data_IF_421477802194
#
_entry.id   IF_421477802194
#
_cell.length_a   1.000
_cell.length_b   1.000
_cell.length_c   1.000
_cell.angle_alpha   90.00
_cell.angle_beta   90.00
_cell.angle_gamma   90.00
#
_symmetry.space_group_name_H-M   'P 1'
#
loop_
_entity.id
_entity.type
_entity.pdbx_description
1 polymer ?
#
# COMPACT_ATOMS: atom_id res chain seq x y z
N UNK A 1 -19.57 14.99 -3.84
CA UNK A 1 -19.97 13.73 -3.06
C UNK A 1 -18.04 13.73 -2.90
N UNK A 2 -18.13 12.73 -1.94
CA UNK A 2 -16.44 12.35 -1.95
C UNK A 2 -16.42 11.49 -2.88
N UNK A 3 -15.15 11.33 -3.17
CA UNK A 3 -14.72 10.53 -4.22
C UNK A 3 -13.43 9.42 -3.65
N UNK A 4 -13.81 9.59 -2.00
CA UNK A 4 -13.11 8.28 -1.75
C UNK A 4 -13.66 7.05 -1.79
N UNK A 5 -12.78 6.01 -2.13
CA UNK A 5 -12.87 4.83 -1.82
C UNK A 5 -12.88 4.19 -0.67
N UNK A 6 -13.56 3.04 -0.61
CA UNK A 6 -13.90 1.75 0.27
C UNK A 6 -14.17 0.63 0.59
N UNK A 7 -12.92 -0.05 1.53
CA UNK A 7 -12.96 -1.13 1.49
C UNK A 7 -13.54 -0.99 3.01
N UNK A 8 -14.78 -2.32 3.12
CA UNK A 8 -14.44 -3.26 4.44
C UNK A 8 -13.79 -4.42 4.67
N UNK A 9 -13.06 -5.46 5.78
CA UNK A 9 -12.94 -6.31 6.18
C UNK A 9 -12.75 -6.58 7.41
N UNK A 10 -12.48 -8.06 7.65
CA UNK A 10 -12.92 -8.60 8.80
C UNK A 10 -11.30 -8.93 9.44
N UNK A 11 -11.08 -8.82 11.05
CA UNK A 11 -9.25 -9.62 11.03
C UNK A 11 -9.82 -10.78 11.14
N UNK A 12 -9.26 -11.80 10.39
CA UNK A 12 -9.11 -13.25 10.32
C UNK A 12 -7.93 -13.98 10.83
N UNK A 13 -7.98 -14.83 11.75
CA UNK A 13 -7.10 -15.53 12.60
C UNK A 13 -5.43 -15.84 11.86
N UNK A 14 -5.68 -16.17 10.41
CA UNK A 14 -4.71 -16.31 9.91
C UNK A 14 -3.74 -15.28 9.48
N UNK A 15 -4.07 -13.90 10.33
CA UNK A 15 -3.53 -12.46 9.99
C UNK A 15 -3.53 -12.06 11.43
N UNK A 16 -3.40 -12.51 12.04
CA UNK A 16 -3.38 -11.98 13.79
C UNK A 16 -1.71 -12.72 13.97
N UNK A 17 -1.09 -12.11 14.82
CA UNK A 17 0.03 -12.54 15.82
C UNK A 17 -0.03 -13.19 16.86
N UNK A 18 0.84 -13.37 17.73
CA UNK A 18 0.25 -14.16 18.91
C UNK A 18 -0.31 -13.54 20.27
N UNK A 19 -0.38 -12.13 19.62
CA UNK A 19 -1.10 -11.45 20.55
C UNK A 19 -2.64 -11.15 20.70
N UNK A 20 -3.04 -11.48 18.97
CA UNK A 20 -4.49 -11.65 18.23
C UNK A 20 -4.47 -10.13 17.67
N UNK A 21 -3.82 -9.81 17.47
CA UNK A 21 -3.44 -8.12 16.98
C UNK A 21 -3.55 -8.53 14.98
N UNK A 22 -3.71 -7.86 14.12
CA UNK A 22 -3.51 -7.78 13.17
C UNK A 22 -2.22 -7.55 12.99
N UNK A 23 -1.42 -8.61 11.73
CA UNK A 23 0.05 -8.38 11.38
C UNK A 23 0.29 -6.93 10.76
N UNK A 24 1.70 -6.21 10.88
CA UNK A 24 1.75 -4.90 10.18
C UNK A 24 1.88 -4.96 8.37
N UNK A 25 2.07 -6.69 7.97
CA UNK A 25 2.15 -6.83 6.42
C UNK A 25 0.77 -6.70 6.27
N UNK A 26 -0.09 -7.60 7.30
CA UNK A 26 -2.07 -7.48 6.67
C UNK A 26 -2.73 -6.00 6.54
N UNK A 27 -1.74 -4.90 7.36
CA UNK A 27 -2.27 -3.68 6.91
C UNK A 27 -1.85 -3.02 6.06
N UNK A 28 -0.53 -3.26 5.67
CA UNK A 28 -0.35 -2.76 4.25
C UNK A 28 -0.82 -3.74 2.87
N UNK A 29 -0.66 -4.85 2.89
CA UNK A 29 -1.71 -5.47 2.27
C UNK A 29 -3.46 -4.99 1.90
N UNK A 30 -3.94 -5.05 3.18
CA UNK A 30 -5.35 -4.33 2.98
C UNK A 30 -5.60 -2.92 2.13
N UNK A 31 -3.83 -1.97 2.35
CA UNK A 31 -4.41 -0.99 2.15
C UNK A 31 -4.02 -0.55 0.38
N UNK A 32 -3.22 -1.90 0.01
CA UNK A 32 -2.90 -1.72 -1.17
C UNK A 32 -3.78 -2.47 -2.25
N UNK A 33 -4.79 -3.41 -1.13
CA UNK A 33 -6.15 -4.28 -2.13
C UNK A 33 -7.06 -3.19 -2.34
N UNK A 34 -7.00 -2.15 -1.26
CA UNK A 34 -8.30 -1.20 -1.52
C UNK A 34 -7.98 -0.36 -2.80
N UNK A 35 -6.39 0.46 -3.36
CA UNK A 35 -6.32 0.74 -3.98
C UNK A 35 -6.50 0.16 -5.33
N UNK A 36 -6.12 -1.46 -5.33
CA UNK A 36 -5.84 -1.97 -6.60
C UNK A 36 -7.60 -2.37 -6.87
N UNK A 37 -8.46 -2.29 -5.97
CA UNK A 37 -10.08 -2.57 -6.21
C UNK A 37 -10.55 -0.84 -6.37
N UNK A 38 -9.80 -0.01 -6.43
CA UNK A 38 -10.32 1.19 -6.68
C UNK A 38 -10.13 1.44 -8.40
N UNK A 39 -8.89 1.05 -8.68
CA UNK A 39 -8.59 0.91 -9.61
C UNK A 39 -9.53 -0.08 -11.28
N UNK A 40 -9.99 -1.05 -10.82
CA UNK A 40 -10.34 -1.87 -11.07
C UNK A 40 -12.22 -1.36 -11.38
N UNK A 41 -12.75 -0.97 -9.98
CA UNK A 41 -13.85 -0.09 -10.33
C UNK A 41 -14.26 1.10 -10.67
N UNK A 42 -13.08 2.08 -10.91
CA UNK A 42 -13.27 2.86 -11.94
C UNK A 42 -12.48 2.71 -13.15
N UNK A 43 -12.04 1.24 -14.17
CA UNK A 43 -11.63 0.91 -14.88
C UNK A 43 -10.82 0.96 -15.50
N UNK A 44 -9.18 1.35 -14.53
CA UNK A 44 -8.08 1.35 -14.82
C UNK A 44 -7.46 0.23 -14.31
N UNK A 45 -7.85 -1.12 -14.61
CA UNK A 45 -6.93 -2.24 -14.34
C UNK A 45 -5.65 -2.36 -14.41
N UNK A 46 -5.51 -2.48 -13.14
CA UNK A 46 -4.05 -3.41 -12.97
C UNK A 46 -3.59 -4.66 -13.76
N UNK A 47 -4.66 -5.31 -13.90
CA UNK A 47 -4.59 -6.68 -14.37
C UNK A 47 -4.38 -7.20 -15.29
N UNK A 48 -4.84 -5.81 -16.78
CA UNK A 48 -4.88 -6.54 -18.00
C UNK A 48 -3.01 -5.99 -18.54
N UNK A 49 -2.28 -7.07 -18.07
CA UNK A 49 -0.62 -7.21 -17.89
C UNK A 49 -0.75 -7.93 -19.54
N UNK A 50 -1.78 -7.89 -20.57
CA UNK A 50 -1.56 -8.39 -21.87
C UNK A 50 -2.18 -7.40 -22.87
N UNK A 51 -2.09 -6.35 -22.28
CA UNK A 51 -2.45 -5.41 -23.66
C UNK A 51 -1.20 -5.17 -24.10
N UNK A 52 -0.61 -4.13 -25.23
CA UNK A 52 0.25 -4.05 -26.01
C UNK A 52 0.43 -2.17 -25.94
N UNK A 53 -0.45 -1.68 -24.68
CA UNK A 53 -0.69 -0.01 -24.24
C UNK A 53 -0.57 -0.38 -22.90
N UNK A 54 0.18 -1.47 -21.79
CA UNK A 54 0.05 -1.70 -20.61
C UNK A 54 0.55 -0.77 -19.99
N UNK A 55 0.15 0.39 -19.27
CA UNK A 55 0.43 1.10 -18.06
C UNK A 55 0.11 0.53 -16.43
N UNK A 56 0.89 0.83 -16.15
CA UNK A 56 0.03 -0.11 -14.55
C UNK A 56 1.13 1.35 -13.38
N UNK A 57 0.13 1.70 -12.47
CA UNK A 57 0.91 2.36 -11.10
C UNK A 57 1.14 1.49 -10.01
N UNK A 58 2.65 1.91 -10.17
CA UNK A 58 3.31 0.81 -9.23
C UNK A 58 4.31 1.73 -7.92
N UNK A 59 4.02 1.27 -6.78
CA UNK A 59 4.19 1.82 -5.82
C UNK A 59 5.80 1.75 -5.37
N UNK A 60 6.15 3.10 -5.15
CA UNK A 60 7.52 3.76 -5.02
C UNK A 60 8.16 3.93 -3.53
N UNK A 61 7.10 3.82 -2.39
CA UNK A 61 7.35 4.10 -1.10
C UNK A 61 5.84 4.32 -0.23
N UNK A 62 6.08 3.97 0.99
CA UNK A 62 5.25 4.26 1.83
C UNK A 62 5.62 5.00 3.03
N UNK A 63 4.69 5.41 3.64
CA UNK A 63 5.08 6.31 4.78
C UNK A 63 3.57 6.07 5.64
N UNK A 64 3.77 5.20 6.61
CA UNK A 64 2.27 4.72 7.43
C UNK A 64 2.48 4.55 8.82
N UNK A 65 1.70 5.19 9.24
CA UNK A 65 1.37 5.80 11.22
C UNK A 65 0.74 4.25 11.32
N UNK A 66 0.96 3.78 12.33
CA UNK A 66 -0.33 2.55 13.27
C UNK A 66 -0.73 3.14 14.08
N UNK A 67 -1.79 4.09 14.58
CA UNK A 67 -1.90 4.13 16.29
C UNK A 67 -2.92 3.30 16.91
N UNK A 68 -2.76 1.74 16.07
CA UNK A 68 -3.66 0.38 17.29
C UNK A 68 -3.79 -0.74 16.26
N UNK A 69 -3.65 -1.31 16.01
CA UNK A 69 -3.58 -3.00 15.80
C UNK A 69 -4.73 -3.30 15.73
N UNK A 70 -5.90 -3.75 14.65
CA UNK A 70 -6.99 -4.30 15.70
C UNK A 70 -6.84 -6.05 15.91
N UNK A 71 -7.57 -6.12 16.64
CA UNK A 71 -7.52 -7.55 17.21
C UNK A 71 -8.40 -8.38 16.42
N UNK A 72 -8.49 -9.78 16.46
CA UNK A 72 -9.13 -11.15 16.01
C UNK A 72 -11.02 -10.39 16.12
N UNK A 73 -11.28 -11.05 15.34
CA UNK A 73 -12.52 -10.39 14.79
C UNK A 73 -13.21 -9.10 14.66
N UNK A 74 -12.44 -8.26 15.03
CA UNK A 74 -12.87 -6.41 14.85
C UNK A 74 -12.66 -6.45 13.21
N UNK A 75 -13.79 -5.52 12.84
CA UNK A 75 -14.25 -5.15 11.45
C UNK A 75 -13.35 -3.93 11.50
N UNK A 76 -13.12 -3.46 10.36
CA UNK A 76 -12.64 -2.62 9.89
C UNK A 76 -12.84 -1.85 8.24
N UNK A 77 -12.96 -0.27 7.91
CA UNK A 77 -13.19 0.40 6.94
C UNK A 77 -11.50 0.71 6.55
N UNK A 78 -11.11 0.68 5.00
CA UNK A 78 -10.16 1.43 4.50
C UNK A 78 -10.79 2.07 3.60
N UNK A 79 -10.26 3.46 3.66
CA UNK A 79 -10.74 4.61 2.13
C UNK A 79 -9.39 4.85 2.21
N UNK A 80 -9.45 5.10 0.48
CA UNK A 80 -8.22 5.81 -0.24
C UNK A 80 -8.37 6.64 -1.32
N UNK A 81 -7.53 7.54 -1.70
CA UNK A 81 -7.98 8.19 -2.49
C UNK A 81 -6.42 9.22 -3.00
N UNK A 82 -6.47 9.58 -4.04
CA UNK A 82 -5.27 10.31 -4.88
C UNK A 82 -5.59 11.80 -4.42
N UNK A 83 -4.79 12.59 -3.80
CA UNK A 83 -4.29 13.58 -3.55
C UNK A 83 -3.67 14.78 -4.43
N UNK A 84 -2.25 14.17 -5.41
CA UNK A 84 -2.07 15.13 -6.43
C UNK A 84 -1.40 14.11 -7.02
N UNK A 85 -1.24 14.74 -8.06
CA UNK A 85 -0.03 14.65 -9.68
C UNK A 85 0.78 15.19 -9.92
N UNK A 86 2.42 14.81 -9.90
CA UNK A 86 3.25 15.14 -10.35
C UNK A 86 4.45 14.51 -11.30
N UNK A 87 4.16 15.14 -12.44
CA UNK A 87 5.30 14.25 -13.01
C UNK A 87 5.01 13.01 -13.54
N UNK A 88 5.89 12.02 -13.64
CA UNK A 88 5.29 10.52 -13.19
C UNK A 88 4.97 9.79 -12.26
N UNK A 89 4.45 10.71 -11.00
CA UNK A 89 4.27 10.39 -9.90
C UNK A 89 2.97 10.56 -9.08
N UNK A 90 2.30 9.87 -8.60
CA UNK A 90 1.02 9.93 -8.15
C UNK A 90 1.06 9.79 -6.35
N UNK A 91 0.57 10.62 -5.71
CA UNK A 91 0.67 10.76 -4.21
C UNK A 91 -1.00 10.03 -3.54
N UNK A 92 -1.26 8.98 -3.07
CA UNK A 92 -2.49 8.66 -2.63
C UNK A 92 -2.47 8.48 -1.22
N UNK A 93 -3.01 9.09 -0.92
CA UNK A 93 -3.66 8.65 1.09
C UNK A 93 -4.67 7.35 1.29
N UNK A 94 -4.33 6.68 2.55
CA UNK A 94 -5.17 5.52 2.97
C UNK A 94 -5.47 6.11 4.22
N UNK A 95 -6.62 5.52 5.11
CA UNK A 95 -7.21 5.63 6.36
C UNK A 95 -7.68 4.48 6.75
N UNK A 96 -7.41 3.82 8.04
CA UNK A 96 -8.21 2.56 7.72
C UNK A 96 -9.05 3.04 9.46
N UNK A 97 -9.99 2.55 9.48
CA UNK A 97 -11.15 3.32 10.89
C UNK A 97 -12.03 1.78 11.40
N UNK A 98 -12.19 2.18 12.55
CA UNK A 98 -13.22 1.22 12.99
C UNK A 98 -14.81 1.37 12.64
N UNK A 99 -15.58 0.60 12.73
CA UNK A 99 -17.39 0.73 12.82
C UNK A 99 -17.39 2.01 12.83
N UNK A 100 -17.15 2.44 14.09
CA UNK A 100 -17.06 3.71 15.59
C UNK A 100 -16.19 4.69 14.76
N UNK A 101 -15.45 4.91 14.05
CA UNK A 101 -14.86 5.48 13.02
C UNK A 101 -12.90 5.91 13.84
N UNK A 102 -13.00 4.89 14.99
CA UNK A 102 -11.84 5.17 15.42
C UNK A 102 -10.59 5.00 14.42
N UNK A 103 -9.66 6.11 14.28
CA UNK A 103 -8.26 5.79 13.21
C UNK A 103 -7.33 4.84 14.14
N UNK A 104 -7.15 3.65 13.11
CA UNK A 104 -6.18 2.83 13.69
C UNK A 104 -5.38 3.29 12.78
N UNK A 105 -5.05 3.07 12.00
CA UNK A 105 -3.97 3.43 10.67
C UNK A 105 -4.76 4.70 9.77
N UNK A 106 -3.04 5.49 9.06
CA UNK A 106 -3.12 6.21 8.10
C UNK A 106 -1.78 5.99 7.29
N UNK A 107 -2.24 6.18 6.37
CA UNK A 107 -0.57 6.44 5.31
C UNK A 107 -0.57 7.58 4.31
N UNK A 108 0.71 7.70 3.73
CA UNK A 108 1.02 8.61 2.41
C UNK A 108 1.68 7.38 1.56
N UNK A 109 1.64 7.46 0.40
CA UNK A 109 2.11 6.61 -0.50
C UNK A 109 2.25 7.35 -1.91
N UNK A 110 3.57 7.20 -2.59
CA UNK A 110 3.92 7.15 -3.66
C UNK A 110 3.85 6.36 -4.84
N UNK A 111 3.54 6.94 -5.82
CA UNK A 111 3.40 5.55 -7.02
C UNK A 111 4.35 6.07 -8.35
N UNK A 112 4.83 5.18 -9.00
CA UNK A 112 4.96 5.72 -10.59
C UNK A 112 4.01 5.29 -11.83
N UNK A 113 3.82 5.86 -12.60
CA UNK A 113 2.98 5.58 -13.66
C UNK A 113 4.14 4.85 -14.76
N UNK A 114 3.76 3.61 -14.94
CA UNK A 114 5.22 2.54 -15.85
C UNK A 114 4.84 2.01 -16.88
N UNK A 115 5.58 2.42 -17.94
CA UNK A 115 5.18 1.79 -19.38
C UNK A 115 5.90 0.27 -19.21
N UNK A 116 4.98 -0.42 -19.49
CA UNK A 116 5.35 -1.96 -19.19
C UNK A 116 5.89 -2.64 -20.72
N UNK A 117 5.81 -1.99 -21.82
CA UNK A 117 6.68 -1.79 -22.97
C UNK A 117 7.78 -1.50 -23.09
N UNK A 118 7.92 -0.65 -22.68
CA UNK A 118 9.57 0.27 -22.36
C UNK A 118 10.49 0.21 -21.62
N UNK A 119 9.78 -0.86 -19.97
CA UNK A 119 10.33 -0.60 -18.64
C UNK A 119 10.69 0.81 -18.22
N UNK A 120 9.89 1.83 -18.40
CA UNK A 120 10.28 2.81 -17.72
C UNK A 120 8.95 3.83 -17.37
N UNK A 121 9.39 4.50 -16.17
CA UNK A 121 7.96 5.47 -15.82
C UNK A 121 8.09 6.30 -16.93
N UNK A 122 6.73 6.70 -16.93
CA UNK A 122 6.09 7.56 -17.95
C UNK A 122 4.91 8.96 -17.21
N UNK A 123 5.07 9.99 -17.92
CA UNK A 123 4.06 10.78 -17.42
C UNK A 123 2.74 10.52 -17.80
N UNK A 124 1.81 9.83 -17.06
CA UNK A 124 -0.01 9.59 -17.04
C UNK A 124 -0.81 10.84 -17.81
N UNK A 125 -1.43 10.40 -18.33
CA UNK A 125 -2.50 11.49 -19.21
C UNK A 125 -3.85 11.70 -18.40
N UNK A 126 -4.63 12.45 -18.83
CA UNK A 126 -5.80 12.95 -17.78
C UNK A 126 -6.17 12.02 -17.59
N UNK A 127 -6.85 10.93 -18.46
CA UNK A 127 -7.21 9.76 -18.73
C UNK A 127 -6.98 8.43 -18.11
N UNK A 128 -5.69 8.38 -17.57
CA UNK A 128 -4.71 8.12 -16.70
C UNK A 128 -5.15 8.27 -14.60
N UNK A 129 -5.60 8.71 -14.72
CA UNK A 129 -6.42 9.16 -13.52
C UNK A 129 -7.44 10.12 -13.15
N UNK A 130 -7.76 10.92 -13.54
CA UNK A 130 -9.13 11.60 -13.39
C UNK A 130 -10.48 10.82 -12.95
N UNK A 131 -10.55 9.32 -13.43
CA UNK A 131 -11.39 8.44 -12.83
C UNK A 131 -11.14 8.18 -11.45
N UNK A 132 -10.34 8.52 -10.71
CA UNK A 132 -10.12 7.93 -9.43
C UNK A 132 -10.71 9.39 -8.55
N UNK A 133 -10.48 10.19 -9.32
CA UNK A 133 -11.23 11.54 -8.21
C UNK A 133 -9.97 12.22 -7.08
N UNK A 134 -9.67 13.21 -7.28
CA UNK A 134 -8.72 13.86 -6.24
C UNK A 134 -9.38 13.91 -5.00
N UNK A 135 -9.11 14.55 -3.40
CA UNK A 135 -8.98 14.53 -2.45
C UNK A 135 -8.43 15.69 -1.83
N UNK A 136 -8.95 16.56 -0.91
CA UNK A 136 -7.46 17.23 -0.27
C UNK A 136 -6.70 16.01 0.55
N UNK A 137 -5.64 16.39 0.68
CA UNK A 137 -4.06 15.66 1.42
C UNK A 137 -5.07 15.13 2.77
N UNK A 138 -5.02 14.20 3.06
CA UNK A 138 -4.50 13.70 4.81
C UNK A 138 -4.19 14.26 5.64
N UNK A 139 -4.33 15.00 7.06
CA UNK A 139 -3.75 16.05 7.76
C UNK A 139 -2.85 14.93 8.49
N UNK A 140 -1.47 14.78 8.07
CA UNK A 140 -0.64 14.22 8.65
C UNK A 140 0.85 14.74 8.14
N UNK A 141 1.80 13.89 9.17
CA UNK A 141 3.42 14.73 8.81
C UNK A 141 3.85 13.71 7.38
N UNK A 142 3.77 14.88 6.33
CA UNK A 142 4.25 13.93 4.87
C UNK A 142 5.97 14.24 4.91
N UNK A 143 6.46 12.51 5.20
CA UNK A 143 7.97 13.04 4.94
C UNK A 143 8.56 12.61 3.70
N UNK A 144 9.83 12.68 3.50
CA UNK A 144 10.51 12.90 2.10
C UNK A 144 10.82 11.09 1.87
N UNK A 145 10.03 10.96 0.44
CA UNK A 145 10.02 10.37 -0.25
C UNK A 145 11.56 8.76 0.12
N UNK A 146 12.61 10.02 0.21
CA UNK A 146 13.62 9.44 0.09
C UNK A 146 13.91 8.58 1.49
N UNK A 147 14.35 7.75 1.84
CA UNK A 147 14.63 7.37 3.05
C UNK A 147 16.23 7.48 3.72
N UNK A 148 16.99 7.87 3.95
CA UNK A 148 18.22 8.18 3.92
C UNK A 148 19.01 6.79 5.43
N UNK A 149 19.80 6.04 4.37
CA UNK A 149 20.13 4.67 4.61
C UNK A 149 21.40 5.03 6.08
N UNK A 150 21.06 4.15 7.17
CA UNK A 150 22.00 4.40 7.97
C UNK A 150 23.34 3.96 7.73
N UNK A 151 24.53 4.98 8.67
CA UNK A 151 25.79 4.12 8.49
C UNK A 151 25.93 3.02 8.76
N UNK A 152 25.85 2.97 9.92
CA UNK A 152 26.06 1.43 11.10
C UNK A 152 25.33 0.69 10.50
N UNK A 153 24.77 0.31 9.25
CA UNK A 153 24.37 -1.34 9.23
C UNK A 153 25.19 -2.08 9.45
N UNK A 154 23.92 -3.67 10.32
CA UNK A 154 24.92 -5.04 10.40
C UNK A 154 24.41 -6.13 9.29
N UNK A 155 24.46 -6.80 8.96
CA UNK A 155 24.40 -7.58 8.07
C UNK A 155 23.44 -8.55 8.74
N UNK A 156 22.06 -9.08 9.12
CA UNK A 156 21.22 -9.82 9.60
C UNK A 156 21.27 -11.62 8.77
N UNK A 157 20.79 -11.34 7.89
CA UNK A 157 20.75 -12.87 6.87
C UNK A 157 20.17 -12.24 5.57
N UNK A 158 20.02 -13.25 4.55
CA UNK A 158 19.63 -13.76 3.54
C UNK A 158 18.66 -14.43 3.03
N UNK A 159 17.40 -14.05 2.37
CA UNK A 159 16.36 -14.52 2.05
C UNK A 159 16.15 -14.76 0.44
N UNK A 160 16.03 -16.14 0.07
CA UNK A 160 15.62 -16.54 -1.00
C UNK A 160 14.04 -16.41 -1.53
N UNK A 161 13.99 -15.20 -2.32
CA UNK A 161 12.76 -14.95 -2.86
C UNK A 161 12.17 -16.39 -3.48
N UNK A 162 10.99 -16.66 -3.38
CA UNK A 162 10.42 -17.60 -3.84
C UNK A 162 8.82 -17.36 -4.55
N UNK A 163 8.83 -18.00 -5.60
CA UNK A 163 7.24 -18.09 -6.24
C UNK A 163 6.16 -17.40 -5.17
N UNK A 164 6.06 -17.63 -4.03
CA UNK A 164 5.03 -17.06 -2.80
C UNK A 164 4.97 -16.11 -2.18
N UNK A 165 6.33 -15.62 -3.01
CA UNK A 165 6.62 -13.97 -2.37
C UNK A 165 6.30 -12.85 -3.88
N UNK A 166 5.69 -13.45 -4.66
CA UNK A 166 5.94 -12.66 -6.25
C UNK A 166 4.29 -12.31 -6.32
N UNK A 167 4.35 -11.47 -6.79
CA UNK A 167 3.04 -10.33 -7.31
C UNK A 167 2.69 -10.76 -9.26
N UNK A 168 1.87 -10.43 -9.71
CA UNK A 168 1.47 -10.71 -11.27
C UNK A 168 2.46 -10.11 -12.02
N UNK A 169 2.88 -8.62 -11.52
CA UNK A 169 4.25 -8.52 -12.37
C UNK A 169 5.31 -9.13 -12.18
N UNK A 170 5.77 -10.28 -11.70
CA UNK A 170 6.80 -10.79 -11.35
C UNK A 170 7.72 -10.14 -10.18
N UNK A 171 7.31 -9.31 -9.32
CA UNK A 171 8.11 -8.63 -8.50
C UNK A 171 7.43 -9.10 -7.04
N UNK A 172 8.64 -8.81 -6.17
CA UNK A 172 8.19 -9.00 -5.32
C UNK A 172 6.99 -8.29 -4.04
N UNK A 173 5.98 -8.67 -3.82
CA UNK A 173 4.73 -8.35 -2.99
C UNK A 173 5.24 -7.22 -1.98
N UNK A 174 4.77 -6.18 -1.79
CA UNK A 174 5.06 -5.13 -0.86
C UNK A 174 4.87 -5.57 0.20
N UNK A 175 3.92 -6.13 0.92
CA UNK A 175 3.24 -7.04 1.81
C UNK A 175 4.41 -8.14 2.44
N UNK A 176 5.69 -8.91 1.84
CA UNK A 176 6.25 -9.66 1.75
C UNK A 176 7.39 -8.71 2.06
N UNK A 177 7.54 -8.18 1.78
CA UNK A 177 8.77 -6.88 2.52
C UNK A 177 9.09 -6.53 3.67
N UNK A 178 8.02 -6.65 4.31
CA UNK A 178 7.20 -5.78 5.62
C UNK A 178 6.69 -7.12 6.15
N UNK A 179 6.55 -8.33 6.21
CA UNK A 179 6.86 -9.57 6.28
C UNK A 179 8.21 -10.16 6.93
N UNK A 180 8.91 -10.30 6.06
CA UNK A 180 10.36 -10.48 6.16
C UNK A 180 11.20 -9.67 6.87
N UNK A 181 11.25 -8.79 6.89
CA UNK A 181 11.64 -7.48 7.62
C UNK A 181 11.14 -7.80 9.10
N UNK A 182 9.79 -8.07 9.00
CA UNK A 182 9.21 -8.35 10.82
C UNK A 182 10.15 -9.18 11.70
N UNK A 183 10.06 -10.67 10.32
CA UNK A 183 10.89 -11.71 11.35
C UNK A 183 12.42 -11.72 11.44
N UNK A 184 12.60 -10.02 11.26
CA UNK A 184 14.44 -10.28 12.02
C UNK A 184 14.41 -8.87 13.06
N UNK A 185 12.87 -8.85 13.56
CA UNK A 185 13.32 -7.53 14.30
C UNK A 185 13.27 -8.68 15.43
N UNK A 186 13.54 -7.92 16.72
CA UNK A 186 13.14 -8.49 18.57
C UNK A 186 12.00 -9.05 18.89
N UNK A 187 11.74 -10.23 19.35
CA UNK A 187 10.85 -10.41 19.90
C UNK A 187 10.24 -9.61 21.15
N UNK A 188 9.13 -8.91 20.15
CA UNK A 188 8.43 -8.36 21.32
C UNK A 188 8.21 -6.76 20.82
N UNK A 189 9.00 -6.50 19.52
CA UNK A 189 9.42 -5.09 19.02
C UNK A 189 7.85 -4.53 18.72
N UNK A 190 7.22 -3.54 19.12
CA UNK A 190 5.91 -2.93 18.46
C UNK A 190 6.66 -2.04 17.59
N UNK A 191 5.79 -2.18 16.49
CA UNK A 191 6.09 -1.25 15.25
C UNK A 191 4.77 -0.14 15.42
#
# INVERSE_FOLDING_TARGET
MSTMYKCKDRVSYSRIDTEGKLKVYAIVNAMQDCSLFHSEDVGLSCMDLKSEDAHAWLVNSWDIVIKRRPIMGEVFEVSTWPYKMRGVFGMRNFVMKTEEGETLAYADSHWFFFDQKTGTPVKPEPEDYEAYGMEEPYPMEYKPRKIKIPENLVYCDSITVCENHMDTNSHMNNGEYVRLAADHLPFGFEV
#
